data_IF_189898912422
#
_entry.id   IF_189898912422
#
_cell.length_a   1.000
_cell.length_b   1.000
_cell.length_c   1.000
_cell.angle_alpha   90.00
_cell.angle_beta   90.00
_cell.angle_gamma   90.00
#
_symmetry.space_group_name_H-M   'P 1'
#
loop_
_entity.id
_entity.type
_entity.pdbx_description
1 polymer ?
#
# COMPACT_ATOMS: atom_id res chain seq x y z
N UNK A 1 -1.86 -0.29 -18.66
CA UNK A 1 -2.23 -1.61 -19.75
C UNK A 1 -1.27 -0.06 -21.42
N UNK A 2 -1.95 0.90 -21.84
CA UNK A 2 -1.24 1.53 -23.11
C UNK A 2 0.15 1.68 -23.27
N UNK A 3 0.72 1.62 -22.35
CA UNK A 3 2.27 2.05 -22.19
C UNK A 3 2.95 0.56 -22.57
N UNK A 4 2.70 -0.94 -22.43
CA UNK A 4 3.12 -2.21 -23.18
C UNK A 4 3.38 -1.69 -24.27
N UNK A 5 4.20 -2.77 -24.93
CA UNK A 5 4.34 -3.42 -26.29
C UNK A 5 3.10 -3.80 -26.82
N UNK A 6 2.50 -4.84 -26.10
CA UNK A 6 1.06 -4.82 -26.66
C UNK A 6 -0.12 -4.91 -25.41
N UNK A 7 -0.86 -3.42 -25.26
CA UNK A 7 -1.73 -3.54 -24.44
C UNK A 7 -2.99 -4.20 -24.83
N UNK A 8 -2.99 -4.82 -25.45
CA UNK A 8 -4.37 -6.03 -25.84
C UNK A 8 -4.08 -7.23 -24.77
N UNK A 9 -2.95 -8.00 -25.02
CA UNK A 9 -2.81 -9.19 -24.49
C UNK A 9 -2.24 -8.66 -22.80
N UNK A 10 -1.52 -7.08 -22.60
CA UNK A 10 -1.49 -7.14 -21.28
C UNK A 10 -3.08 -7.03 -20.42
N UNK A 11 -3.94 -6.39 -21.11
CA UNK A 11 -5.49 -6.64 -20.41
C UNK A 11 -6.10 -8.19 -20.51
N UNK A 12 -5.48 -8.67 -21.43
CA UNK A 12 -6.40 -10.02 -21.16
C UNK A 12 -5.90 -10.74 -19.97
N UNK A 13 -4.43 -11.15 -19.83
CA UNK A 13 -3.94 -11.33 -18.69
C UNK A 13 -4.40 -10.88 -17.49
N UNK A 14 -4.54 -9.47 -17.41
CA UNK A 14 -4.93 -8.88 -16.03
C UNK A 14 -6.53 -9.33 -15.83
N UNK A 15 -7.08 -9.68 -16.97
CA UNK A 15 -9.16 -9.59 -16.97
C UNK A 15 -9.21 -11.45 -16.63
N UNK A 16 -8.94 -11.83 -16.85
CA UNK A 16 -9.01 -13.28 -16.83
C UNK A 16 -9.47 -13.91 -15.06
N UNK A 17 -8.82 -12.96 -14.74
CA UNK A 17 -9.29 -13.07 -13.29
C UNK A 17 -9.79 -12.23 -12.33
N UNK A 18 -9.76 -10.96 -13.01
CA UNK A 18 -10.42 -9.75 -12.31
C UNK A 18 -11.07 -9.30 -13.53
N UNK A 19 -11.94 -9.84 -14.31
CA UNK A 19 -12.66 -8.79 -15.65
C UNK A 19 -14.09 -7.47 -15.47
N UNK A 20 -14.05 -7.53 -13.85
CA UNK A 20 -15.01 -6.13 -13.79
C UNK A 20 -14.43 -4.87 -13.79
N UNK A 21 -15.19 -3.93 -14.30
CA UNK A 21 -14.40 -2.79 -14.52
C UNK A 21 -14.17 -2.11 -13.46
N UNK A 22 -14.35 -1.92 -12.14
CA UNK A 22 -13.88 -1.59 -11.12
C UNK A 22 -12.51 -1.93 -10.28
N UNK A 23 -11.95 -3.34 -11.12
CA UNK A 23 -10.44 -3.98 -10.87
C UNK A 23 -9.77 -2.71 -11.89
N UNK A 24 -9.87 -2.26 -12.65
CA UNK A 24 -9.20 -1.39 -13.84
C UNK A 24 -8.43 -0.01 -12.88
N UNK A 25 -9.12 -0.03 -11.74
CA UNK A 25 -8.62 1.42 -11.05
C UNK A 25 -8.45 0.47 -9.65
N UNK A 26 -8.56 -0.31 -9.34
CA UNK A 26 -8.46 -1.36 -8.30
C UNK A 26 -6.55 -1.15 -8.21
N UNK A 27 -6.21 -0.70 -6.25
CA UNK A 27 -4.94 -0.87 -6.07
C UNK A 27 -4.10 -1.59 -5.23
N UNK A 28 -4.81 -3.02 -6.55
CA UNK A 28 -4.08 -4.68 -6.30
C UNK A 28 -4.67 -5.34 -7.63
N UNK A 29 -3.85 -6.23 -7.82
CA UNK A 29 -4.17 -7.19 -9.20
C UNK A 29 -4.59 -8.70 -8.13
N UNK A 30 -4.80 -10.13 -8.95
CA UNK A 30 -5.05 -10.86 -8.47
C UNK A 30 -3.89 -11.84 -7.89
N UNK A 31 -2.42 -11.47 -8.19
CA UNK A 31 -1.71 -11.65 -7.57
C UNK A 31 -1.50 -11.99 -6.04
N UNK A 32 -1.73 -10.83 -5.68
CA UNK A 32 -1.46 -10.65 -3.56
C UNK A 32 -2.84 -10.12 -3.63
N UNK A 33 -3.74 -9.89 -4.17
CA UNK A 33 -5.32 -9.15 -3.78
C UNK A 33 -5.15 -8.32 -2.76
N UNK A 34 -6.34 -7.42 -2.41
CA UNK A 34 -6.40 -6.71 -1.57
C UNK A 34 -5.82 -6.36 -0.39
N UNK A 35 -5.80 -7.15 0.59
CA UNK A 35 -4.60 -7.00 1.46
C UNK A 35 -2.81 -6.93 1.80
N UNK A 36 -2.40 -7.58 0.54
CA UNK A 36 -1.15 -7.58 0.42
C UNK A 36 -0.59 -7.17 -0.52
N UNK A 37 -1.06 -6.44 -1.43
CA UNK A 37 -0.32 -5.87 -2.19
C UNK A 37 0.40 -4.59 -2.17
N UNK A 38 1.88 -4.93 -2.43
CA UNK A 38 2.97 -4.26 -1.79
C UNK A 38 2.97 -3.00 -2.25
N UNK A 39 2.52 -2.52 -3.22
CA UNK A 39 2.54 -1.35 -4.07
C UNK A 39 1.62 -0.34 -3.03
N UNK A 40 0.61 -1.08 -2.58
CA UNK A 40 -0.56 -0.26 -2.14
C UNK A 40 -0.30 -0.05 -0.54
N UNK A 41 0.19 -1.12 0.15
CA UNK A 41 0.37 -1.10 1.41
C UNK A 41 1.88 0.26 1.56
N UNK A 42 2.81 0.30 0.32
CA UNK A 42 3.92 1.32 0.19
C UNK A 42 2.86 2.62 0.58
N UNK A 43 2.35 2.87 -0.80
CA UNK A 43 1.56 4.11 -0.85
C UNK A 43 0.91 4.77 0.58
N UNK A 44 0.12 3.07 1.47
CA UNK A 44 -0.59 3.49 3.09
C UNK A 44 0.41 4.21 3.85
N UNK A 45 1.45 3.88 3.72
CA UNK A 45 2.95 3.64 4.29
C UNK A 45 3.38 5.41 4.40
N UNK A 46 3.41 5.70 2.99
CA UNK A 46 3.91 7.10 2.96
C UNK A 46 2.84 7.73 3.24
N UNK A 47 1.61 7.93 2.76
CA UNK A 47 0.38 8.62 3.25
C UNK A 47 0.62 9.40 5.05
N UNK A 48 0.46 7.94 5.54
CA UNK A 48 1.00 7.79 7.22
C UNK A 48 1.77 8.78 7.37
N UNK A 49 3.05 8.24 6.82
CA UNK A 49 4.06 9.40 7.31
C UNK A 49 3.78 10.62 6.78
N UNK A 50 3.68 10.76 5.76
CA UNK A 50 3.21 12.78 5.30
C UNK A 50 2.46 13.39 6.07
N UNK A 51 1.15 12.09 6.67
CA UNK A 51 0.13 12.99 7.56
C UNK A 51 0.52 12.85 9.02
N UNK A 52 1.70 12.48 9.35
CA UNK A 52 2.10 12.91 10.91
C UNK A 52 3.57 13.17 10.92
N UNK A 53 4.21 13.73 9.48
CA UNK A 53 5.16 14.48 9.54
C UNK A 53 6.88 13.49 9.80
N UNK A 54 6.63 12.69 9.57
CA UNK A 54 7.45 11.35 9.76
C UNK A 54 8.76 11.20 8.24
N UNK A 55 9.04 12.34 8.01
CA UNK A 55 10.10 12.55 7.22
C UNK A 55 11.58 12.55 7.53
N UNK A 56 11.83 12.16 8.31
CA UNK A 56 13.54 11.94 9.01
C UNK A 56 13.73 10.78 9.69
N UNK A 57 14.48 9.45 9.85
CA UNK A 57 14.84 8.68 10.40
C UNK A 57 14.50 8.94 12.03
N UNK A 58 14.65 10.52 12.52
CA UNK A 58 14.84 10.99 13.99
C UNK A 58 12.97 11.10 13.85
N UNK A 59 12.22 11.52 13.19
CA UNK A 59 10.85 12.16 13.82
C UNK A 59 10.78 10.40 13.71
N UNK A 60 10.78 9.26 13.04
CA UNK A 60 10.28 8.10 13.39
C UNK A 60 10.79 7.39 14.57
N UNK A 61 11.78 7.87 14.82
CA UNK A 61 12.12 7.05 16.13
C UNK A 61 11.44 7.82 17.32
N UNK A 62 11.41 9.15 17.24
CA UNK A 62 11.08 9.88 18.34
C UNK A 62 9.42 9.19 18.84
N UNK A 63 8.37 9.36 17.69
CA UNK A 63 7.26 8.63 17.54
C UNK A 63 7.15 7.16 17.97
N UNK A 64 8.16 6.15 17.55
CA UNK A 64 8.31 4.96 18.33
C UNK A 64 8.28 4.67 19.46
N UNK A 65 9.20 5.32 20.14
CA UNK A 65 9.85 5.34 21.24
C UNK A 65 8.25 6.47 22.18
N UNK A 66 7.82 7.32 22.20
CA UNK A 66 6.63 7.83 22.46
C UNK A 66 5.26 6.86 22.58
N UNK A 67 4.89 5.73 21.32
CA UNK A 67 4.18 4.88 20.74
C UNK A 67 4.37 3.96 22.38
N UNK A 68 5.86 3.49 22.37
CA UNK A 68 6.02 1.88 22.84
C UNK A 68 6.17 2.95 24.64
N UNK A 69 6.21 3.78 24.81
CA UNK A 69 5.98 4.04 26.54
C UNK A 69 4.33 4.23 26.53
N UNK A 70 3.50 4.67 25.66
CA UNK A 70 2.50 4.25 25.90
C UNK A 70 2.14 3.03 26.09
N UNK A 71 2.08 2.74 25.36
CA UNK A 71 1.70 1.19 25.34
C UNK A 71 2.11 0.42 26.53
N UNK A 72 3.38 0.47 26.72
CA UNK A 72 3.85 -0.27 28.25
C UNK A 72 3.24 0.30 29.35
N UNK A 73 2.42 1.66 29.51
CA UNK A 73 2.04 2.03 30.39
C UNK A 73 0.47 1.21 30.32
N UNK A 74 -0.01 1.07 29.20
CA UNK A 74 -1.84 0.66 28.79
C UNK A 74 -1.24 -0.60 29.17
N UNK A 75 -0.52 -1.93 29.48
CA UNK A 75 -0.53 -3.29 30.02
C UNK A 75 0.22 -3.22 30.74
N UNK A 76 0.43 -2.00 31.67
CA UNK A 76 1.18 -2.16 33.28
C UNK A 76 0.70 -2.87 34.21
#
# INVERSE_FOLDING_TARGET
FALSLDPDTAREFHDETLPAEPAKTAHFCSMCGPKFCSMRITQDVREYAAEHGLETEADIEAVLAAGMAEKSREFA
#
